data_IF_927160824070
#
_entry.id   IF_927160824070
#
_cell.length_a   1.000
_cell.length_b   1.000
_cell.length_c   1.000
_cell.angle_alpha   90.00
_cell.angle_beta   90.00
_cell.angle_gamma   90.00
#
_symmetry.space_group_name_H-M   'P 1'
#
loop_
_entity.id
_entity.type
_entity.pdbx_description
1 polymer ?
#
# COMPACT_ATOMS: atom_id res chain seq x y z
N UNK A 1 -30.11 6.32 -38.40
CA UNK A 1 -29.71 4.88 -38.45
C UNK A 1 -28.46 5.01 -37.86
N UNK A 2 -28.16 4.96 -36.02
CA UNK A 2 -27.01 5.01 -35.42
C UNK A 2 -26.61 3.77 -35.08
N UNK A 3 -25.39 3.42 -35.54
CA UNK A 3 -25.21 1.97 -35.41
C UNK A 3 -25.10 1.22 -34.10
N UNK A 4 -25.99 0.09 -33.87
CA UNK A 4 -25.73 -0.57 -32.82
C UNK A 4 -24.19 -1.05 -32.41
N UNK A 5 -23.41 -1.67 -33.38
CA UNK A 5 -21.94 -1.51 -33.08
C UNK A 5 -21.25 -0.71 -32.31
N UNK A 6 -21.47 0.83 -32.53
CA UNK A 6 -20.94 1.30 -31.71
C UNK A 6 -21.24 1.77 -30.08
N UNK A 7 -22.13 1.22 -30.11
CA UNK A 7 -22.92 1.18 -28.32
C UNK A 7 -22.22 -0.17 -27.60
N UNK A 8 -22.21 -1.25 -28.42
CA UNK A 8 -21.59 -2.48 -27.91
C UNK A 8 -20.10 -2.20 -28.07
N UNK A 9 -19.40 -1.77 -28.82
CA UNK A 9 -17.96 -1.17 -28.65
C UNK A 9 -17.86 -0.52 -27.47
N UNK A 10 -18.48 0.34 -27.33
CA UNK A 10 -18.09 1.61 -25.96
C UNK A 10 -19.00 1.13 -24.69
N UNK A 11 -19.47 0.15 -24.57
CA UNK A 11 -19.61 -1.07 -23.41
C UNK A 11 -18.91 -1.99 -22.92
N UNK A 12 -18.36 -2.90 -24.24
CA UNK A 12 -17.09 -3.51 -24.41
C UNK A 12 -15.62 -3.22 -23.63
N UNK A 13 -15.41 -1.70 -24.08
CA UNK A 13 -14.29 -0.69 -23.68
C UNK A 13 -14.27 -0.73 -22.34
N UNK A 14 -15.66 0.23 -21.64
CA UNK A 14 -16.05 0.76 -20.65
C UNK A 14 -15.29 -1.24 -19.20
N UNK A 15 -16.11 -1.72 -19.97
CA UNK A 15 -15.77 -3.20 -18.87
C UNK A 15 -14.24 -3.64 -18.98
N UNK A 16 -13.50 -3.58 -19.79
CA UNK A 16 -12.30 -3.66 -20.04
C UNK A 16 -11.54 -2.67 -19.15
N UNK A 17 -12.01 -1.55 -19.66
CA UNK A 17 -11.21 -0.44 -18.56
C UNK A 17 -11.44 -0.83 -17.11
N UNK A 18 -12.80 -0.47 -16.47
CA UNK A 18 -13.57 -1.36 -15.42
C UNK A 18 -12.67 -2.53 -14.47
N UNK A 19 -12.31 -4.14 -15.61
CA UNK A 19 -11.80 -4.88 -14.89
C UNK A 19 -10.02 -4.75 -14.96
N UNK A 20 -9.39 -3.61 -15.56
CA UNK A 20 -8.25 -3.53 -15.95
C UNK A 20 -8.18 -2.76 -14.17
N UNK A 21 -8.98 -1.38 -13.70
CA UNK A 21 -8.85 -0.56 -12.73
C UNK A 21 -9.20 -1.75 -11.24
N UNK A 22 -9.86 -2.56 -11.77
CA UNK A 22 -10.48 -3.99 -10.45
C UNK A 22 -9.19 -4.74 -10.54
N UNK A 23 -8.36 -5.06 -11.40
CA UNK A 23 -7.40 -5.71 -11.48
C UNK A 23 -6.04 -4.85 -10.64
N UNK A 24 -5.88 -3.95 -10.84
CA UNK A 24 -4.80 -3.06 -10.46
C UNK A 24 -5.42 -2.47 -8.55
N UNK A 25 -6.50 -2.15 -8.53
CA UNK A 25 -6.89 -2.17 -7.18
C UNK A 25 -6.44 -3.83 -6.09
N UNK A 26 -6.92 -4.65 -6.90
CA UNK A 26 -6.61 -5.93 -6.20
C UNK A 26 -5.53 -6.44 -6.10
N UNK A 27 -4.73 -5.92 -6.33
CA UNK A 27 -3.01 -5.95 -6.35
C UNK A 27 -2.69 -5.33 -5.01
N UNK A 28 -2.87 -4.58 -4.82
CA UNK A 28 -2.77 -3.85 -3.35
C UNK A 28 -3.37 -4.70 -2.11
N UNK A 29 -3.89 -5.33 -2.11
CA UNK A 29 -4.55 -6.32 -0.87
C UNK A 29 -3.70 -7.58 -1.06
N UNK A 30 -3.08 -8.05 -2.18
CA UNK A 30 -2.62 -9.61 -2.16
C UNK A 30 -1.72 -9.37 -0.91
N UNK A 31 -1.69 -10.64 -0.48
CA UNK A 31 -1.14 -10.68 0.59
C UNK A 31 0.59 -10.97 0.11
N UNK A 32 1.75 -10.40 1.13
CA UNK A 32 2.94 -9.94 1.11
C UNK A 32 3.89 -11.25 1.27
N UNK A 33 4.99 -10.97 0.72
CA UNK A 33 6.06 -12.78 0.95
C UNK A 33 6.71 -12.27 1.89
N UNK A 34 7.32 -13.29 2.58
CA UNK A 34 8.22 -13.44 3.84
C UNK A 34 8.98 -12.62 3.81
N UNK A 35 9.56 -12.25 2.67
CA UNK A 35 10.66 -11.01 2.60
C UNK A 35 10.38 -9.95 2.59
N UNK A 36 8.99 -9.59 2.21
CA UNK A 36 8.20 -8.31 2.72
C UNK A 36 8.25 -8.12 4.49
N UNK A 37 7.23 -9.71 4.69
CA UNK A 37 6.68 -9.40 6.42
C UNK A 37 8.19 -8.99 6.92
N UNK A 38 9.35 -9.52 6.71
CA UNK A 38 10.60 -9.34 7.53
C UNK A 38 11.23 -7.85 7.30
N UNK A 39 10.61 -7.34 5.99
CA UNK A 39 11.17 -5.46 6.36
C UNK A 39 10.38 -4.96 7.01
N UNK A 40 8.79 -5.56 7.04
CA UNK A 40 7.62 -4.69 7.81
C UNK A 40 8.37 -5.15 8.91
N UNK A 41 8.71 -6.10 9.66
CA UNK A 41 9.54 -6.49 11.31
C UNK A 41 10.70 -5.15 11.77
N UNK A 42 11.61 -4.83 10.35
CA UNK A 42 12.70 -4.23 10.55
C UNK A 42 12.14 -2.66 10.82
N UNK A 43 11.31 -2.27 9.76
CA UNK A 43 10.64 -1.34 10.03
C UNK A 43 9.84 -0.37 11.17
N UNK A 44 8.82 -1.06 11.64
CA UNK A 44 8.48 -1.30 13.01
C UNK A 44 9.76 -1.14 13.91
N UNK A 45 10.54 -1.12 13.94
CA UNK A 45 11.29 -0.53 15.05
C UNK A 45 12.15 0.86 15.07
N UNK A 46 12.05 1.38 13.76
CA UNK A 46 12.49 2.67 13.67
C UNK A 46 11.88 3.43 14.64
N UNK A 47 10.23 3.30 15.17
CA UNK A 47 9.85 4.61 15.91
C UNK A 47 8.54 3.61 16.60
N UNK A 48 7.76 5.00 17.08
CA UNK A 48 6.47 4.53 18.01
C UNK A 48 5.24 4.25 17.02
N UNK A 49 5.56 5.57 15.95
CA UNK A 49 4.56 5.43 14.61
C UNK A 49 4.23 4.06 13.76
N UNK A 50 5.91 3.76 13.26
CA UNK A 50 5.96 2.24 12.49
C UNK A 50 5.80 1.40 13.62
N UNK A 51 6.06 1.53 14.78
CA UNK A 51 5.48 0.25 15.39
C UNK A 51 3.64 -0.43 15.79
N UNK A 52 2.92 1.15 15.53
CA UNK A 52 1.82 1.10 15.42
C UNK A 52 1.73 1.04 14.24
N UNK A 53 1.41 1.38 13.16
CA UNK A 53 1.67 1.07 11.87
C UNK A 53 1.32 -0.61 11.24
N UNK A 54 2.79 -0.89 12.19
CA UNK A 54 3.00 -2.50 12.06
C UNK A 54 1.62 -3.61 12.43
N UNK A 55 1.39 -3.12 13.99
CA UNK A 55 0.60 -4.02 14.52
C UNK A 55 -0.95 -3.57 13.64
N UNK A 56 -1.34 -2.43 13.75
CA UNK A 56 -2.38 -2.31 12.84
C UNK A 56 -2.89 -2.98 11.15
N UNK A 57 -1.44 -3.32 10.75
CA UNK A 57 -1.35 -4.07 9.52
C UNK A 57 -1.38 -5.13 9.93
N UNK A 58 -0.98 -6.09 10.89
CA UNK A 58 -1.34 -7.26 11.52
C UNK A 58 -2.43 -7.57 12.28
N UNK A 59 -3.45 -6.73 12.15
CA UNK A 59 -5.27 -7.19 13.02
C UNK A 59 -5.93 -7.68 11.82
N UNK A 60 -5.72 -8.31 10.91
CA UNK A 60 -6.09 -9.05 10.28
C UNK A 60 -5.48 -10.33 9.87
N UNK A 61 -4.41 -10.43 10.59
CA UNK A 61 -3.66 -11.84 10.52
C UNK A 61 -2.43 -12.05 9.11
N UNK A 62 -2.79 -11.22 8.31
CA UNK A 62 -2.01 -11.08 6.76
C UNK A 62 -1.69 -9.75 6.35
N UNK A 63 -0.64 -9.22 5.91
CA UNK A 63 0.36 -8.77 5.55
C UNK A 63 -0.03 -8.27 4.60
N UNK A 64 -0.47 -6.60 3.68
CA UNK A 64 -0.82 -6.54 2.11
C UNK A 64 -0.04 -5.58 1.85
N UNK A 65 0.40 -5.38 0.56
CA UNK A 65 1.15 -4.56 -0.35
C UNK A 65 0.95 -3.11 0.15
N UNK A 66 -0.70 -3.11 0.43
CA UNK A 66 -1.09 -1.60 1.00
C UNK A 66 -0.43 -1.24 2.46
N UNK A 67 -0.81 -2.02 3.55
CA UNK A 67 -0.43 -2.38 4.41
C UNK A 67 1.80 -2.19 5.03
N UNK A 68 2.42 -2.33 3.69
CA UNK A 68 3.63 -2.45 3.93
C UNK A 68 3.98 -0.88 3.56
N UNK A 69 2.95 -0.16 2.55
CA UNK A 69 3.15 1.28 2.19
C UNK A 69 3.43 2.05 3.40
N UNK A 70 2.21 1.90 3.97
CA UNK A 70 1.91 2.73 5.63
C UNK A 70 2.81 2.47 6.54
N UNK A 71 3.06 1.40 6.18
CA UNK A 71 4.52 1.06 7.58
C UNK A 71 5.38 1.75 7.30
N UNK A 72 5.81 1.91 5.96
CA UNK A 72 7.29 2.63 5.38
C UNK A 72 7.03 3.78 5.88
N UNK A 73 5.52 4.55 5.08
CA UNK A 73 5.43 5.86 5.49
C UNK A 73 5.44 6.39 6.88
N UNK A 74 4.84 5.52 8.05
CA UNK A 74 4.84 6.00 9.07
C UNK A 74 6.31 6.02 9.99
N UNK A 75 7.47 4.55 9.55
CA UNK A 75 8.68 4.56 9.77
C UNK A 75 9.50 5.78 9.10
N UNK A 76 8.70 5.90 7.85
CA UNK A 76 10.02 7.38 7.68
C UNK A 76 9.68 8.56 8.15
N UNK A 77 8.22 8.73 8.70
CA UNK A 77 8.41 9.98 9.92
C UNK A 77 9.22 9.80 10.79
N UNK A 78 9.15 8.88 11.83
CA UNK A 78 10.10 8.41 12.58
C UNK A 78 11.28 8.69 12.77
N UNK A 79 11.98 7.96 11.51
CA UNK A 79 13.48 8.52 10.86
C UNK A 79 13.79 10.04 10.65
N UNK A 80 12.43 10.90 10.16
CA UNK A 80 13.16 12.07 9.71
C UNK A 80 12.86 12.64 11.08
N UNK A 81 12.09 12.32 11.91
CA UNK A 81 12.08 12.92 13.33
C UNK A 81 13.26 12.40 14.50
N UNK A 82 13.80 11.94 14.39
CA UNK A 82 14.95 11.21 14.49
C UNK A 82 16.49 11.83 14.17
N UNK A 83 16.22 12.45 12.97
CA UNK A 83 17.14 12.88 12.42
C UNK A 83 17.06 14.60 12.37
N UNK A 84 16.25 15.12 12.68
CA UNK A 84 15.57 16.44 12.97
C UNK A 84 16.01 17.18 14.46
N UNK A 85 15.68 15.60 15.16
CA UNK A 85 16.26 15.72 16.62
C UNK A 85 17.81 15.94 17.00
N UNK A 86 18.40 14.79 16.02
CA UNK A 86 19.58 15.12 16.55
C UNK A 86 20.71 16.28 15.59
N UNK A 87 20.23 16.73 14.35
CA UNK A 87 20.61 18.09 14.07
C UNK A 87 20.77 19.37 15.03
N UNK A 88 19.78 19.40 15.88
CA UNK A 88 19.36 20.86 16.91
C UNK A 88 20.16 20.29 17.94
N UNK A 89 20.40 19.08 18.01
CA UNK A 89 21.68 18.76 19.46
C UNK A 89 23.37 19.12 19.17
N UNK A 90 23.14 18.83 18.06
CA UNK A 90 24.74 19.37 17.28
C UNK A 90 25.43 20.62 17.00
#
# INVERSE_FOLDING_TARGET
MQQPHARTVRLAAIALTSAALTGLVAVYFIPVGPKEERAATVLSKTGPQGQAAYRAAWSDGRLTRADMYEIRDASGHDIDNWVDMSGRTS
#
